data_IF_204890171692
#
_entry.id   IF_204890171692
#
_cell.length_a   1.000
_cell.length_b   1.000
_cell.length_c   1.000
_cell.angle_alpha   90.00
_cell.angle_beta   90.00
_cell.angle_gamma   90.00
#
_symmetry.space_group_name_H-M   'P 1'
#
loop_
_entity.id
_entity.type
_entity.pdbx_description
1 polymer ?
#
# COMPACT_ATOMS: atom_id res chain seq x y z
N UNK A 1 -24.67 -6.73 -12.52
CA UNK A 1 -25.51 -5.31 -12.34
C UNK A 1 -24.58 -4.96 -13.79
N UNK A 2 -25.49 -4.26 -14.62
CA UNK A 2 -24.79 -2.97 -15.15
C UNK A 2 -23.45 -2.69 -14.62
N UNK A 3 -22.27 -2.59 -15.24
CA UNK A 3 -20.66 -1.93 -14.89
C UNK A 3 -20.35 -1.37 -16.44
N UNK A 4 -19.62 -0.36 -15.65
CA UNK A 4 -18.49 0.51 -16.33
C UNK A 4 -17.14 -0.19 -16.47
N UNK A 5 -16.87 -0.11 -17.93
CA UNK A 5 -15.74 -0.66 -18.21
C UNK A 5 -14.73 0.51 -19.02
N UNK A 6 -13.81 0.56 -18.36
CA UNK A 6 -13.24 2.06 -18.82
C UNK A 6 -11.70 1.42 -19.95
N UNK A 7 -11.94 1.78 -20.94
CA UNK A 7 -11.12 1.27 -22.32
C UNK A 7 -10.30 2.53 -22.67
N UNK A 8 -9.01 2.12 -22.45
CA UNK A 8 -8.10 2.78 -23.00
C UNK A 8 -7.60 3.03 -24.28
N UNK A 9 -7.57 3.63 -25.12
CA UNK A 9 -7.18 3.90 -26.64
C UNK A 9 -5.61 3.73 -26.56
N UNK A 10 -5.07 3.31 -27.34
CA UNK A 10 -3.40 4.07 -27.96
C UNK A 10 -3.42 4.25 -29.10
N UNK A 11 -3.59 5.52 -29.05
CA UNK A 11 -3.55 7.06 -29.96
C UNK A 11 -4.40 7.95 -29.74
N UNK A 12 -4.05 8.61 -30.79
CA UNK A 12 -4.68 10.59 -30.74
C UNK A 12 -6.22 10.52 -30.28
N UNK A 13 -7.04 11.08 -29.59
CA UNK A 13 -8.66 11.27 -29.88
C UNK A 13 -8.82 12.38 -29.77
N UNK A 14 -10.32 12.54 -29.43
CA UNK A 14 -11.29 13.83 -28.88
C UNK A 14 -11.50 13.48 -27.80
N UNK A 15 -11.19 13.86 -26.70
CA UNK A 15 -11.28 13.32 -25.13
C UNK A 15 -12.79 13.66 -24.74
N UNK A 16 -13.44 14.94 -25.13
CA UNK A 16 -14.85 15.50 -25.06
C UNK A 16 -16.01 14.27 -25.68
N UNK A 17 -15.33 13.78 -26.66
CA UNK A 17 -16.26 12.78 -27.34
C UNK A 17 -16.22 11.10 -27.94
N UNK A 18 -15.10 10.97 -27.47
CA UNK A 18 -15.17 9.46 -27.36
C UNK A 18 -16.30 8.10 -27.03
N UNK A 19 -17.20 7.97 -27.84
CA UNK A 19 -18.03 7.33 -27.96
C UNK A 19 -17.87 5.64 -27.90
N UNK A 20 -18.02 5.55 -27.11
CA UNK A 20 -17.97 3.46 -26.66
C UNK A 20 -19.75 2.83 -27.06
N UNK A 21 -19.72 1.98 -27.82
CA UNK A 21 -21.02 1.23 -27.79
C UNK A 21 -20.21 -0.71 -27.58
N UNK A 22 -21.09 -1.30 -26.96
CA UNK A 22 -20.96 -2.38 -26.84
C UNK A 22 -21.72 -3.89 -27.14
N UNK A 23 -21.53 -4.66 -27.87
CA UNK A 23 -22.04 -5.91 -28.29
C UNK A 23 -22.11 -7.00 -27.53
N UNK A 24 -23.27 -7.71 -26.72
CA UNK A 24 -22.60 -9.01 -26.09
C UNK A 24 -23.21 -10.11 -27.16
N UNK A 25 -22.44 -11.13 -27.16
CA UNK A 25 -22.74 -12.72 -27.35
C UNK A 25 -22.98 -13.51 -26.86
N UNK A 26 -23.96 -13.70 -25.82
CA UNK A 26 -23.76 -14.73 -24.57
C UNK A 26 -23.78 -16.07 -24.90
N UNK A 27 -24.08 -16.72 -26.10
CA UNK A 27 -23.88 -17.77 -26.34
C UNK A 27 -22.25 -18.17 -26.78
N UNK A 28 -21.24 -17.25 -27.07
CA UNK A 28 -20.20 -17.58 -27.40
C UNK A 28 -19.68 -16.58 -26.15
N UNK A 29 -20.29 -16.21 -24.94
CA UNK A 29 -19.54 -15.43 -24.34
C UNK A 29 -18.26 -14.30 -24.76
N UNK A 30 -19.10 -13.88 -25.73
CA UNK A 30 -18.04 -12.83 -26.27
C UNK A 30 -18.36 -11.43 -26.03
N UNK A 31 -17.71 -10.20 -25.85
CA UNK A 31 -18.18 -8.55 -25.23
C UNK A 31 -17.52 -8.18 -26.88
N UNK A 32 -17.98 -7.54 -27.39
CA UNK A 32 -17.63 -6.66 -28.75
C UNK A 32 -17.46 -5.27 -28.12
N UNK A 33 -16.54 -4.94 -28.23
CA UNK A 33 -16.17 -3.47 -27.79
C UNK A 33 -16.03 -2.17 -28.98
N UNK A 34 -16.74 -1.56 -29.19
CA UNK A 34 -16.97 -0.35 -30.20
C UNK A 34 -16.49 0.89 -29.93
N UNK A 35 -15.29 1.28 -30.00
CA UNK A 35 -15.29 3.01 -29.63
C UNK A 35 -15.12 3.69 -30.99
N UNK A 36 -15.71 4.70 -31.21
CA UNK A 36 -15.42 5.93 -32.23
C UNK A 36 -14.73 6.97 -31.89
N UNK A 37 -13.53 6.94 -32.63
CA UNK A 37 -12.67 7.90 -32.04
C UNK A 37 -12.79 9.06 -33.17
N UNK A 38 -13.43 9.96 -33.05
CA UNK A 38 -13.62 11.28 -33.92
C UNK A 38 -13.82 11.26 -35.04
N UNK A 39 -15.43 11.54 -35.48
CA UNK A 39 -15.73 11.37 -36.62
C UNK A 39 -15.06 12.69 -38.09
N UNK A 40 -14.37 13.48 -37.77
CA UNK A 40 -14.30 14.59 -38.13
C UNK A 40 -12.84 15.36 -37.26
N UNK A 41 -11.77 15.38 -37.95
CA UNK A 41 -10.03 15.79 -37.59
C UNK A 41 -10.74 17.62 -37.75
N UNK A 42 -9.15 17.79 -36.81
CA UNK A 42 -8.22 17.82 -36.20
C UNK A 42 -7.89 16.69 -34.99
N UNK A 43 -7.84 15.62 -34.74
CA UNK A 43 -7.65 14.87 -33.14
C UNK A 43 -6.80 16.10 -32.82
N UNK A 44 -6.47 16.46 -31.43
CA UNK A 44 -5.93 17.44 -30.49
C UNK A 44 -5.06 16.44 -29.69
N UNK A 45 -3.72 15.82 -30.58
CA UNK A 45 -3.06 14.90 -30.23
C UNK A 45 -1.92 15.70 -29.32
N UNK A 46 -1.71 17.13 -29.11
CA UNK A 46 -1.37 17.54 -27.86
C UNK A 46 -1.75 17.78 -26.68
N UNK A 47 -3.21 17.41 -26.47
CA UNK A 47 -4.14 17.61 -25.48
C UNK A 47 -4.69 16.07 -24.68
N UNK A 48 -4.18 15.44 -25.78
CA UNK A 48 -5.79 14.10 -25.80
C UNK A 48 -4.68 12.49 -26.41
N UNK A 49 -3.62 12.38 -25.26
CA UNK A 49 -2.46 11.60 -25.72
C UNK A 49 -3.48 10.03 -25.94
N UNK A 50 -3.91 9.39 -25.07
CA UNK A 50 -4.83 8.27 -24.35
C UNK A 50 -6.17 8.59 -24.03
N UNK A 51 -6.94 8.87 -25.09
CA UNK A 51 -8.32 8.72 -24.35
C UNK A 51 -9.04 7.65 -23.62
N UNK A 52 -9.84 7.88 -22.82
CA UNK A 52 -10.30 6.89 -22.41
C UNK A 52 -11.91 6.61 -22.56
N UNK A 53 -12.91 5.90 -23.18
CA UNK A 53 -14.20 5.66 -22.85
C UNK A 53 -14.85 4.73 -22.21
N UNK A 54 -15.85 5.38 -21.44
CA UNK A 54 -16.67 4.64 -20.43
C UNK A 54 -17.44 3.63 -21.02
N UNK A 55 -17.55 2.30 -21.34
CA UNK A 55 -18.67 1.20 -21.63
C UNK A 55 -19.14 1.09 -20.93
N UNK A 56 -20.65 1.02 -21.14
CA UNK A 56 -21.74 0.65 -20.43
C UNK A 56 -22.08 -0.65 -20.87
N UNK A 57 -21.60 -1.58 -19.31
CA UNK A 57 -21.49 -3.24 -20.21
C UNK A 57 -23.04 -3.51 -19.26
N UNK A 58 -23.59 -4.36 -19.98
CA UNK A 58 -24.88 -5.34 -19.07
C UNK A 58 -24.70 -6.00 -18.67
N UNK A 59 -25.48 -6.56 -17.57
CA UNK A 59 -25.16 -7.79 -16.75
C UNK A 59 -25.19 -8.77 -17.35
N UNK A 60 -23.78 -9.09 -16.64
CA UNK A 60 -23.04 -10.75 -17.62
C UNK A 60 -23.58 -12.10 -16.85
N UNK A 61 -23.56 -12.90 -17.61
CA UNK A 61 -23.21 -14.26 -16.57
C UNK A 61 -22.42 -14.61 -16.05
N UNK A 62 -22.27 -15.60 -14.80
CA UNK A 62 -21.13 -15.84 -14.87
C UNK A 62 -20.10 -16.98 -15.22
N UNK A 63 -19.16 -16.11 -15.13
CA UNK A 63 -18.20 -16.89 -15.92
C UNK A 63 -16.79 -16.45 -16.70
N UNK A 64 -16.25 -16.64 -17.38
CA UNK A 64 -15.41 -16.62 -18.44
C UNK A 64 -15.84 -16.07 -19.73
N UNK A 65 -15.59 -14.39 -19.61
CA UNK A 65 -16.14 -13.61 -20.81
C UNK A 65 -14.83 -13.50 -21.99
N UNK A 66 -14.88 -13.36 -23.08
CA UNK A 66 -14.11 -12.86 -23.89
C UNK A 66 -14.06 -11.60 -24.41
N UNK A 67 -13.81 -10.35 -24.06
CA UNK A 67 -13.79 -9.48 -24.60
C UNK A 67 -12.65 -8.60 -25.76
N UNK A 68 -13.28 -8.48 -26.67
CA UNK A 68 -12.75 -8.30 -27.74
C UNK A 68 -12.97 -6.33 -28.19
N UNK A 69 -11.40 -5.93 -28.63
CA UNK A 69 -11.77 -4.44 -29.04
C UNK A 69 -11.64 -4.42 -30.34
N UNK A 70 -12.63 -3.65 -31.11
CA UNK A 70 -12.62 -3.86 -33.32
C UNK A 70 -10.95 -2.84 -33.50
N UNK A 71 -10.57 -1.96 -32.66
CA UNK A 71 -8.70 -1.21 -32.69
C UNK A 71 -8.25 -2.63 -32.43
N UNK A 72 -8.35 -3.82 -31.47
CA UNK A 72 -7.51 -4.70 -31.56
C UNK A 72 -7.10 -4.50 -30.40
N UNK A 73 -7.08 -6.37 -29.74
CA UNK A 73 -6.34 -6.02 -28.55
C UNK A 73 -8.00 -7.23 -27.92
N UNK A 74 -7.75 -8.25 -27.04
CA UNK A 74 -8.48 -8.90 -26.26
C UNK A 74 -8.23 -9.42 -24.83
N UNK A 75 -8.88 -9.23 -23.71
CA UNK A 75 -8.43 -10.01 -22.63
C UNK A 75 -9.88 -11.04 -21.82
N UNK A 76 -9.83 -11.78 -21.11
CA UNK A 76 -10.84 -12.26 -20.45
C UNK A 76 -11.25 -12.04 -19.45
N UNK A 77 -12.32 -11.59 -19.42
CA UNK A 77 -12.66 -10.97 -18.27
C UNK A 77 -13.97 -12.17 -17.43
N UNK A 78 -13.31 -12.13 -15.92
CA UNK A 78 -13.92 -13.28 -15.23
C UNK A 78 -14.80 -12.61 -14.33
N UNK A 79 -16.42 -12.83 -14.53
CA UNK A 79 -17.25 -12.42 -13.65
C UNK A 79 -17.79 -13.57 -12.50
N UNK A 80 -17.83 -13.21 -11.46
CA UNK A 80 -18.09 -13.79 -10.60
C UNK A 80 -19.33 -12.97 -9.69
N UNK A 81 -19.68 -13.61 -9.19
CA UNK A 81 -21.08 -13.07 -8.28
C UNK A 81 -20.61 -12.85 -6.77
N UNK A 82 -21.13 -11.72 -7.05
CA UNK A 82 -20.60 -10.95 -5.75
C UNK A 82 -21.16 -11.16 -4.97
N UNK A 83 -20.90 -12.41 -3.22
CA UNK A 83 -21.10 -12.00 -1.77
C UNK A 83 -20.86 -10.49 -1.47
N UNK A 84 -21.54 -9.88 -1.85
CA UNK A 84 -21.02 -8.72 -1.33
C UNK A 84 -21.63 -8.46 0.23
N UNK A 85 -21.19 -9.09 1.68
CA UNK A 85 -21.75 -8.59 2.61
C UNK A 85 -20.66 -7.64 3.34
N UNK A 86 -20.02 -6.64 2.54
CA UNK A 86 -18.88 -5.88 3.14
C UNK A 86 -19.71 -4.83 2.70
N UNK A 87 -19.77 -3.77 3.20
CA UNK A 87 -20.28 -2.32 2.41
C UNK A 87 -18.88 -1.76 1.22
N UNK A 88 -19.06 -1.64 0.38
CA UNK A 88 -18.09 -0.60 -0.66
C UNK A 88 -17.37 0.34 0.24
N UNK A 89 -16.13 -0.04 0.54
CA UNK A 89 -15.36 1.57 0.66
C UNK A 89 -15.23 2.56 0.15
N UNK A 90 -15.62 3.80 1.24
CA UNK A 90 -16.16 5.22 0.08
C UNK A 90 -14.28 5.45 -0.87
N UNK A 91 -15.37 5.22 -1.97
CA UNK A 91 -14.14 5.94 -2.92
C UNK A 91 -13.28 7.06 -2.86
N UNK A 92 -12.09 7.34 -2.85
CA UNK A 92 -11.20 8.52 -3.05
C UNK A 92 -11.49 8.81 -4.49
N UNK A 93 -11.99 9.82 -4.55
CA UNK A 93 -12.46 10.06 -6.17
C UNK A 93 -11.28 11.29 -6.19
N UNK A 94 -10.12 11.38 -6.36
CA UNK A 94 -8.88 12.36 -6.38
C UNK A 94 -7.90 11.80 -8.68
N UNK A 95 -8.44 12.60 -9.40
CA UNK A 95 -7.18 12.50 -10.64
C UNK A 95 -6.64 13.50 -9.78
N UNK A 96 -5.75 12.51 -9.63
CA UNK A 96 -3.90 13.49 -9.05
C UNK A 96 -3.93 13.07 -10.77
N UNK A 97 -3.24 14.32 -11.44
CA UNK A 97 -2.45 14.76 -12.34
C UNK A 97 -1.25 13.32 -12.59
N UNK A 98 -0.66 13.21 -13.42
CA UNK A 98 0.20 12.00 -13.44
C UNK A 98 1.51 12.45 -12.28
N UNK A 99 1.89 11.91 -11.33
CA UNK A 99 2.80 12.31 -10.38
C UNK A 99 3.95 11.86 -11.40
N UNK A 100 4.57 12.88 -11.66
CA UNK A 100 6.00 12.76 -12.38
C UNK A 100 7.14 12.05 -11.47
N UNK A 101 6.32 12.13 -9.88
CA UNK A 101 7.14 11.86 -8.80
C UNK A 101 6.81 10.36 -8.82
N UNK A 102 7.69 9.92 -9.26
CA UNK A 102 7.41 8.48 -9.06
C UNK A 102 8.04 8.31 -7.63
N UNK A 103 7.34 7.07 -6.90
CA UNK A 103 7.52 7.12 -5.65
C UNK A 103 9.37 6.65 -5.72
N UNK A 104 9.90 7.38 -4.80
CA UNK A 104 11.69 7.15 -4.33
C UNK A 104 11.84 5.30 -4.43
N UNK A 105 12.94 4.93 -5.16
CA UNK A 105 12.71 3.92 -5.62
C UNK A 105 13.52 2.96 -4.00
N UNK A 106 13.34 2.10 -3.48
CA UNK A 106 13.73 1.42 -2.00
C UNK A 106 15.26 1.92 -2.07
N UNK A 107 16.06 2.31 -2.98
CA UNK A 107 17.48 2.75 -2.86
C UNK A 107 17.89 3.99 -1.64
N UNK A 108 16.51 4.70 -1.70
CA UNK A 108 16.71 5.87 -0.63
C UNK A 108 16.08 5.99 0.58
N UNK A 109 15.89 4.55 1.67
CA UNK A 109 15.44 4.40 2.37
C UNK A 109 16.52 4.81 3.25
N UNK A 110 16.30 5.10 4.55
CA UNK A 110 17.01 5.84 6.10
C UNK A 110 16.31 5.36 6.75
N UNK A 111 17.30 4.58 7.75
CA UNK A 111 17.06 4.49 9.18
C UNK A 111 15.90 5.42 10.23
N UNK A 112 14.73 5.53 10.01
CA UNK A 112 14.05 6.05 10.97
C UNK A 112 14.46 6.71 12.61
N UNK A 113 15.02 7.63 12.79
CA UNK A 113 15.62 7.89 14.32
C UNK A 113 14.38 8.06 15.41
N UNK A 114 14.29 6.79 15.94
CA UNK A 114 13.31 6.13 16.97
C UNK A 114 13.75 6.95 18.30
N UNK A 115 12.89 7.92 19.04
CA UNK A 115 13.38 7.98 20.48
C UNK A 115 12.34 7.72 21.27
N UNK A 116 11.61 6.82 21.38
CA UNK A 116 11.22 6.05 22.78
C UNK A 116 10.47 4.79 21.69
N UNK A 117 9.80 3.86 22.18
CA UNK A 117 9.51 2.57 22.04
C UNK A 117 8.75 2.17 23.22
N UNK A 118 7.40 1.58 22.51
CA UNK A 118 6.77 0.46 23.85
C UNK A 118 5.84 -0.79 22.89
N UNK A 119 6.46 -1.60 23.39
CA UNK A 119 5.58 -3.04 23.37
C UNK A 119 4.44 -3.33 24.21
N UNK A 120 2.96 -3.18 23.03
CA UNK A 120 1.97 -3.72 23.42
C UNK A 120 1.52 -4.73 22.57
N UNK A 121 0.35 -5.17 23.11
CA UNK A 121 -0.61 -6.26 22.87
C UNK A 121 -2.26 -6.29 22.64
N UNK A 122 -2.18 -6.47 21.66
CA UNK A 122 -3.49 -6.14 20.73
C UNK A 122 -4.58 -6.97 20.42
N UNK A 123 -5.66 -7.10 19.82
CA UNK A 123 -6.57 -7.91 19.79
C UNK A 123 -5.73 -8.90 18.13
N UNK A 124 -5.02 -8.87 17.12
CA UNK A 124 -4.14 -9.01 16.60
C UNK A 124 -2.92 -9.54 16.82
N UNK A 125 -2.03 -9.47 17.67
CA UNK A 125 -1.00 -9.86 18.39
C UNK A 125 -0.08 -8.64 19.01
N UNK A 126 1.19 -8.52 18.98
CA UNK A 126 2.35 -7.89 19.93
C UNK A 126 2.50 -6.73 18.76
N UNK A 127 2.70 -5.74 19.23
CA UNK A 127 3.07 -4.82 17.95
C UNK A 127 3.94 -4.00 19.10
N UNK A 128 5.12 -2.89 18.15
CA UNK A 128 6.31 -1.98 18.34
C UNK A 128 5.64 -0.82 17.98
N UNK A 129 5.58 -0.15 19.28
CA UNK A 129 4.73 1.72 18.54
C UNK A 129 6.05 2.33 18.77
N UNK A 130 6.66 2.98 17.62
CA UNK A 130 7.65 3.56 17.90
C UNK A 130 7.54 5.09 17.81
N UNK A 131 8.47 6.11 18.69
CA UNK A 131 7.84 7.34 18.55
C UNK A 131 9.07 8.27 18.26
N UNK A 132 8.63 9.33 17.32
CA UNK A 132 10.03 9.66 16.83
C UNK A 132 9.41 11.49 17.05
N UNK A 133 10.53 11.87 18.33
CA UNK A 133 10.08 13.09 18.43
C UNK A 133 10.47 14.31 17.83
N UNK A 134 11.23 14.32 16.67
CA UNK A 134 11.22 14.70 15.61
C UNK A 134 11.27 14.00 14.20
N UNK A 135 10.17 13.58 13.68
CA UNK A 135 10.32 12.92 12.23
C UNK A 135 10.25 13.67 10.99
N UNK A 136 9.96 15.00 11.21
CA UNK A 136 9.67 16.40 9.86
C UNK A 136 8.77 15.72 9.01
N UNK A 137 9.35 16.05 7.59
CA UNK A 137 8.41 15.82 6.43
C UNK A 137 9.03 13.80 5.71
N UNK A 138 9.50 13.27 6.13
CA UNK A 138 9.99 12.06 6.04
C UNK A 138 8.53 11.16 5.45
N UNK A 139 8.48 10.36 4.47
CA UNK A 139 7.62 9.39 4.41
C UNK A 139 7.78 8.17 5.15
N UNK A 140 6.93 6.81 5.54
CA UNK A 140 7.20 5.79 6.86
C UNK A 140 7.95 4.77 5.77
N UNK A 141 8.81 4.45 5.39
CA UNK A 141 9.11 2.90 4.79
C UNK A 141 8.57 1.70 5.38
N UNK A 142 9.41 0.71 5.22
CA UNK A 142 8.99 -0.54 5.81
C UNK A 142 9.33 -0.90 7.43
N UNK A 143 8.49 -1.50 8.28
CA UNK A 143 9.29 -2.09 9.50
C UNK A 143 9.43 -3.09 9.65
N UNK A 144 11.01 -3.66 9.54
CA UNK A 144 11.27 -5.04 9.50
C UNK A 144 11.50 -5.71 11.01
N UNK A 145 10.65 -6.28 11.82
CA UNK A 145 11.01 -7.21 12.61
C UNK A 145 10.94 -8.45 12.62
N UNK A 146 12.25 -8.62 13.86
CA UNK A 146 13.06 -9.91 13.85
C UNK A 146 13.29 -10.93 15.39
N UNK A 147 12.88 -11.55 15.50
CA UNK A 147 12.36 -12.01 16.60
C UNK A 147 13.53 -13.54 15.97
N UNK A 148 14.61 -13.18 17.41
CA UNK A 148 15.73 -14.54 17.00
C UNK A 148 15.30 -15.30 18.50
N UNK A 149 15.16 -16.04 18.71
CA UNK A 149 14.86 -17.04 20.10
C UNK A 149 15.99 -17.69 20.62
N UNK A 150 16.25 -17.34 21.89
CA UNK A 150 17.53 -17.49 22.58
C UNK A 150 17.24 -18.31 23.38
N UNK A 151 18.07 -19.95 23.13
CA UNK A 151 17.63 -21.13 24.13
C UNK A 151 19.27 -21.32 24.50
N UNK A 152 18.98 -20.61 25.91
CA UNK A 152 20.42 -20.60 26.79
C UNK A 152 20.23 -21.37 28.20
N UNK A 153 20.57 -22.44 28.61
CA UNK A 153 20.05 -22.77 29.75
C UNK A 153 20.16 -21.98 31.32
N UNK A 154 21.38 -20.80 30.80
CA UNK A 154 21.77 -19.53 32.00
C UNK A 154 20.89 -18.45 32.25
N UNK A 155 19.75 -18.83 30.87
CA UNK A 155 18.81 -17.06 30.83
C UNK A 155 17.67 -17.64 30.68
N UNK A 156 16.25 -16.86 31.35
CA UNK A 156 15.05 -17.51 31.14
C UNK A 156 14.62 -17.38 29.77
N UNK A 157 13.64 -18.56 29.54
CA UNK A 157 13.04 -18.70 28.09
C UNK A 157 13.17 -17.08 27.08
N UNK A 158 12.75 -16.95 26.24
CA UNK A 158 12.70 -15.35 25.22
C UNK A 158 13.65 -15.38 24.10
N UNK A 159 14.38 -13.99 23.54
CA UNK A 159 14.61 -13.65 22.35
C UNK A 159 15.33 -12.55 22.33
N UNK A 160 15.61 -12.08 21.46
CA UNK A 160 16.28 -10.70 21.04
C UNK A 160 15.05 -10.23 19.90
N UNK A 161 14.54 -9.08 19.99
CA UNK A 161 13.94 -8.20 18.85
C UNK A 161 14.52 -7.37 18.03
N UNK A 162 14.66 -7.48 16.96
CA UNK A 162 15.88 -6.37 16.07
C UNK A 162 14.61 -5.59 15.30
N UNK A 163 14.30 -4.58 15.69
CA UNK A 163 13.57 -3.58 14.60
C UNK A 163 14.67 -2.50 14.04
N UNK A 164 14.10 -2.60 12.40
CA UNK A 164 15.07 -1.80 11.30
C UNK A 164 13.83 -0.96 10.67
N UNK A 165 13.60 0.53 11.28
CA UNK A 165 11.81 1.25 10.86
C UNK A 165 12.99 2.08 9.66
N UNK A 166 12.18 1.87 8.69
CA UNK A 166 13.21 3.04 7.97
C UNK A 166 12.05 4.18 7.30
N UNK A 167 12.51 5.51 7.20
CA UNK A 167 11.86 6.31 6.36
C UNK A 167 12.52 7.12 4.97
N UNK A 168 11.66 7.46 3.71
CA UNK A 168 12.00 7.81 2.78
C UNK A 168 11.47 9.58 2.78
N UNK A 169 12.38 10.08 1.52
CA UNK A 169 11.54 11.21 1.27
C UNK A 169 11.98 10.90 -0.27
N UNK A 170 10.47 11.74 -0.71
CA UNK A 170 9.92 11.83 -2.69
C UNK A 170 10.44 12.82 -2.83
N UNK A 171 11.06 12.19 -4.28
CA UNK A 171 11.78 13.37 -4.77
C UNK A 171 10.66 14.59 -4.93
N UNK A 172 9.35 14.34 -4.51
CA UNK A 172 8.21 15.83 -5.03
C UNK A 172 8.46 16.28 -3.69
N UNK A 173 8.62 16.16 -2.97
CA UNK A 173 8.57 16.97 -1.05
C UNK A 173 8.42 18.30 -0.83
N UNK A 174 9.65 18.66 -1.73
CA UNK A 174 10.36 19.36 -2.16
C UNK A 174 11.55 19.65 -0.94
N UNK A 175 11.69 21.15 -0.15
CA UNK A 175 12.34 21.41 0.63
C UNK A 175 11.25 21.11 1.66
N UNK A 176 11.79 20.00 3.16
CA UNK A 176 10.95 20.03 4.65
C UNK A 176 11.47 21.59 5.32
N UNK A 177 10.42 21.62 5.70
CA UNK A 177 11.00 23.08 6.77
C UNK A 177 11.40 22.43 7.80
N UNK A 178 12.28 23.12 8.24
CA UNK A 178 13.09 22.88 9.68
C UNK A 178 12.41 22.68 11.21
N UNK A 179 11.05 21.97 10.73
CA UNK A 179 9.99 21.74 12.17
C UNK A 179 10.33 20.54 12.84
N UNK A 180 9.79 20.44 14.01
CA UNK A 180 9.84 18.91 14.75
C UNK A 180 8.52 19.05 14.87
N UNK A 181 8.25 17.77 14.15
CA UNK A 181 6.87 16.91 14.10
C UNK A 181 6.94 15.53 14.82
N UNK A 182 6.33 15.50 15.83
CA UNK A 182 6.08 14.09 16.51
C UNK A 182 5.24 13.07 15.95
N UNK A 183 6.32 12.25 15.34
CA UNK A 183 5.25 11.10 14.51
C UNK A 183 5.25 9.98 15.37
N UNK A 184 4.31 9.01 15.01
CA UNK A 184 4.34 7.36 15.21
C UNK A 184 3.96 6.86 14.22
N UNK A 185 4.97 5.48 14.46
CA UNK A 185 4.47 4.01 13.45
C UNK A 185 4.53 2.98 14.79
N UNK A 186 3.59 2.16 13.74
CA UNK A 186 3.31 0.42 14.72
C UNK A 186 3.99 -0.30 14.07
N UNK A 187 4.68 -1.41 14.16
CA UNK A 187 5.79 -2.23 13.77
C UNK A 187 5.34 -3.55 14.04
N UNK A 188 4.41 -4.83 13.46
CA UNK A 188 4.07 -6.02 13.94
C UNK A 188 4.93 -6.33 14.43
N UNK A 189 5.07 -7.33 15.45
CA UNK A 189 5.94 -8.11 16.00
C UNK A 189 5.23 -9.43 15.56
N UNK A 190 6.32 -10.65 15.32
CA UNK A 190 6.08 -12.30 15.42
C UNK A 190 5.42 -12.67 17.02
N UNK A 191 4.98 -13.71 16.74
CA UNK A 191 4.32 -13.97 17.93
C UNK A 191 5.44 -14.51 19.04
N UNK A 192 5.15 -13.63 20.12
CA UNK A 192 6.51 -13.87 21.48
C UNK A 192 6.03 -14.93 22.39
N UNK A 193 6.79 -15.68 22.54
CA UNK A 193 6.91 -16.92 23.93
C UNK A 193 6.13 -16.59 24.62
N UNK A 194 5.26 -16.71 25.66
CA UNK A 194 4.68 -16.69 26.92
C UNK A 194 5.44 -16.49 27.97
N UNK A 195 5.62 -15.03 28.92
CA UNK A 195 6.19 -15.20 29.96
C UNK A 195 8.16 -14.89 29.49
N UNK A 196 8.33 -14.85 27.98
CA UNK A 196 9.74 -15.02 27.43
C UNK A 196 10.35 -13.81 27.95
N UNK A 197 11.93 -13.30 28.87
CA UNK A 197 12.49 -12.56 28.13
C UNK A 197 12.98 -11.83 26.99
N UNK A 198 13.16 -10.68 26.34
CA UNK A 198 13.41 -10.53 25.20
C UNK A 198 13.81 -8.57 25.71
N UNK A 199 15.31 -8.58 24.35
CA UNK A 199 16.14 -7.56 24.66
C UNK A 199 15.23 -7.24 23.48
N UNK A 200 15.16 -5.73 23.45
CA UNK A 200 14.93 -4.94 21.81
C UNK A 200 15.80 -3.81 21.51
N UNK A 201 16.24 -4.42 20.24
CA UNK A 201 17.07 -3.57 19.21
C UNK A 201 16.81 -3.20 17.93
N UNK A 202 17.25 -1.16 18.19
CA UNK A 202 16.58 -0.76 16.92
C UNK A 202 17.67 -0.11 16.37
N UNK A 203 17.66 -0.61 15.18
CA UNK A 203 18.96 -0.12 14.34
C UNK A 203 20.40 -0.72 14.63
N UNK A 204 20.07 -1.81 15.33
CA UNK A 204 21.61 -2.20 16.04
C UNK A 204 21.85 -1.82 17.07
N UNK A 205 21.10 -1.12 17.86
CA UNK A 205 21.56 -0.58 19.39
C UNK A 205 20.45 -1.10 20.38
N UNK A 206 20.91 -1.51 21.52
CA UNK A 206 19.69 -2.39 22.66
C UNK A 206 19.64 -1.08 23.43
N UNK A 207 18.05 -1.24 23.17
CA UNK A 207 17.02 0.21 24.20
C UNK A 207 16.82 -0.29 25.44
N UNK A 208 15.93 -1.35 25.95
CA UNK A 208 15.41 -1.95 26.98
C UNK A 208 15.12 -3.34 26.88
N UNK A 209 14.75 -3.97 27.95
CA UNK A 209 13.90 -5.80 28.16
C UNK A 209 12.78 -5.62 28.82
N UNK A 210 12.27 -6.48 28.32
CA UNK A 210 10.68 -6.66 28.88
C UNK A 210 10.72 -8.14 29.21
N UNK A 211 9.60 -8.47 29.99
CA UNK A 211 9.40 -9.60 29.87
C UNK A 211 7.76 -9.98 29.36
N UNK A 212 7.33 -10.40 28.65
CA UNK A 212 6.18 -11.40 28.34
C UNK A 212 4.77 -11.38 28.85
N UNK A 213 4.01 -10.33 28.84
CA UNK A 213 3.34 -11.06 29.74
C UNK A 213 3.01 -10.27 31.28
N UNK A 214 4.05 -9.19 31.27
CA UNK A 214 4.06 -7.88 32.28
C UNK A 214 3.14 -6.91 31.04
N UNK A 215 2.58 -5.68 31.58
CA UNK A 215 1.97 -4.13 31.41
C UNK A 215 3.21 -3.70 30.58
N UNK A 216 2.05 -2.63 29.99
CA UNK A 216 2.97 -2.10 28.35
C UNK A 216 4.65 -1.23 28.68
N UNK A 217 5.55 -2.33 28.62
CA UNK A 217 6.95 -1.68 29.02
C UNK A 217 6.99 -0.46 27.70
N UNK A 218 7.48 0.47 28.26
CA UNK A 218 8.02 1.53 27.08
C UNK A 218 9.55 2.14 27.60
N UNK A 219 10.59 1.87 26.39
CA UNK A 219 11.80 2.17 27.00
C UNK A 219 11.96 3.82 26.07
N UNK A 220 13.26 4.60 26.44
CA UNK A 220 13.71 5.42 25.61
C UNK A 220 15.44 5.38 25.58
N UNK A 221 15.95 5.84 24.93
CA UNK A 221 17.62 5.87 24.46
C UNK A 221 18.18 5.88 25.69
N UNK A 222 17.80 6.43 26.69
CA UNK A 222 18.38 6.04 28.17
C UNK A 222 18.51 5.37 29.20
N UNK A 223 17.63 4.39 28.82
CA UNK A 223 17.21 3.27 29.66
C UNK A 223 18.11 1.50 29.51
N UNK A 224 19.94 2.26 29.19
CA UNK A 224 20.10 0.86 29.24
C UNK A 224 20.69 0.97 30.32
N UNK A 225 20.38 -0.45 31.35
CA UNK A 225 21.20 -0.61 32.56
C UNK A 225 22.49 -1.18 32.50
N UNK A 226 23.83 -0.43 32.32
CA UNK A 226 24.75 -1.06 32.81
C UNK A 226 24.77 -1.25 33.92
N UNK A 227 25.03 -2.69 33.60
CA UNK A 227 25.37 -3.89 34.68
C UNK A 227 26.27 -3.48 35.67
#
# INVERSE_FOLDING_TARGET
RPFQLPVTMDGCGCCPETGCSVGVDEGRRHVLVHTTVCPEDPCDCDSCQRPVATCEIPALARGDWTVESLNGGSFTLHVEDEISLVPEPPACTTFGEADDCTRAPLENLRPDPVARICIERNETGHLARLLNDCGGCAHQGPCVARVRERFTDDLPPGGEIELEPTVYFGDCDGVCPPVCIETERECPLPELLPGGYYRVWVDGRPRFTFVEGTEPTCGSDVDVFEP
#
